data_IF_009591256485
#
_entry.id   IF_009591256485
#
_cell.length_a   1.000
_cell.length_b   1.000
_cell.length_c   1.000
_cell.angle_alpha   90.00
_cell.angle_beta   90.00
_cell.angle_gamma   90.00
#
_symmetry.space_group_name_H-M   'P 1'
#
loop_
_entity.id
_entity.type
_entity.pdbx_description
1 polymer ?
#
# COMPACT_ATOMS: atom_id res chain seq x y z
N UNK A 1 -5.42 39.31 -41.44
CA UNK A 1 -4.58 39.77 -41.46
C UNK A 1 -4.21 38.99 -39.53
N UNK A 2 -4.84 39.42 -38.90
CA UNK A 2 -4.65 38.88 -37.35
C UNK A 2 -4.37 37.05 -37.50
N UNK A 3 -5.04 36.65 -38.28
CA UNK A 3 -5.38 35.33 -38.55
C UNK A 3 -3.90 34.40 -38.99
N UNK A 4 -3.68 35.72 -39.94
CA UNK A 4 -2.21 35.06 -40.55
C UNK A 4 -1.16 35.33 -39.40
N UNK A 5 -1.05 36.41 -38.93
CA UNK A 5 -0.02 36.65 -37.82
C UNK A 5 0.37 35.08 -36.95
N UNK A 6 -1.06 34.54 -36.17
CA UNK A 6 -1.47 33.71 -35.17
C UNK A 6 -0.67 32.70 -35.83
N UNK A 7 -1.04 31.93 -37.33
CA UNK A 7 -0.70 30.65 -38.22
C UNK A 7 1.27 30.77 -38.34
N UNK A 8 1.66 32.29 -38.15
CA UNK A 8 3.44 32.28 -38.45
C UNK A 8 3.95 32.31 -36.86
N UNK A 9 3.56 32.76 -35.86
CA UNK A 9 3.93 32.59 -35.00
C UNK A 9 4.08 30.79 -33.90
N UNK A 10 2.75 30.39 -34.47
CA UNK A 10 2.37 28.88 -33.97
C UNK A 10 3.22 28.19 -34.97
N UNK A 11 3.78 28.58 -36.67
CA UNK A 11 4.91 27.66 -37.09
C UNK A 11 6.05 27.67 -36.59
N UNK A 12 6.17 29.10 -36.28
CA UNK A 12 7.57 29.29 -35.54
C UNK A 12 7.81 28.68 -34.26
N UNK A 13 7.16 28.48 -33.59
CA UNK A 13 7.32 27.84 -32.07
C UNK A 13 7.19 26.26 -32.40
N UNK A 14 6.27 25.54 -33.06
CA UNK A 14 6.61 24.45 -33.54
C UNK A 14 8.16 23.92 -34.54
N UNK A 15 8.63 24.69 -34.78
CA UNK A 15 9.60 24.75 -36.10
C UNK A 15 11.05 24.77 -34.93
N UNK A 16 11.07 25.84 -33.90
CA UNK A 16 11.94 26.02 -32.69
C UNK A 16 11.81 24.62 -31.74
N UNK A 17 10.56 24.25 -31.46
CA UNK A 17 10.41 22.88 -30.44
C UNK A 17 10.60 21.88 -31.16
N UNK A 18 10.74 21.52 -32.84
CA UNK A 18 11.63 20.74 -33.33
C UNK A 18 12.86 20.59 -33.14
N UNK A 19 13.95 21.88 -33.46
CA UNK A 19 15.22 22.00 -33.42
C UNK A 19 15.57 21.90 -31.72
N UNK A 20 14.74 22.29 -30.76
CA UNK A 20 15.20 22.22 -29.77
C UNK A 20 15.28 20.55 -29.13
N UNK A 21 14.39 19.68 -29.37
CA UNK A 21 14.07 18.31 -29.79
C UNK A 21 14.96 17.52 -30.04
N UNK A 22 15.66 17.83 -31.45
CA UNK A 22 16.75 17.17 -32.05
C UNK A 22 18.21 17.84 -31.43
N UNK A 23 18.50 18.92 -30.58
CA UNK A 23 19.37 19.17 -30.26
C UNK A 23 19.69 18.31 -29.02
N UNK A 24 18.51 18.24 -28.04
CA UNK A 24 18.05 17.36 -26.49
C UNK A 24 18.38 15.66 -26.91
N UNK A 25 17.76 15.56 -27.51
CA UNK A 25 17.86 13.94 -27.70
C UNK A 25 18.80 12.94 -27.34
N UNK A 26 19.59 13.39 -28.41
CA UNK A 26 21.13 12.72 -28.72
C UNK A 26 21.55 12.76 -27.36
N UNK A 27 21.42 14.04 -26.29
CA UNK A 27 21.96 14.47 -25.31
C UNK A 27 21.18 13.51 -24.18
N UNK A 28 20.13 13.55 -24.04
CA UNK A 28 19.20 12.78 -22.61
C UNK A 28 19.02 11.46 -23.36
N UNK A 29 18.92 10.87 -24.65
CA UNK A 29 19.01 9.41 -25.05
C UNK A 29 20.37 8.67 -24.31
N UNK A 30 21.25 8.73 -24.65
CA UNK A 30 22.14 7.95 -24.01
C UNK A 30 21.77 7.72 -22.02
N UNK A 31 22.01 8.73 -21.68
CA UNK A 31 21.66 9.06 -20.37
C UNK A 31 20.32 8.16 -20.01
N UNK A 32 19.09 7.73 -20.55
CA UNK A 32 17.78 7.26 -20.73
C UNK A 32 18.47 5.65 -20.95
N UNK A 33 19.08 5.81 -22.13
CA UNK A 33 19.27 3.86 -21.98
C UNK A 33 20.42 3.81 -21.40
N UNK A 34 21.26 4.09 -20.65
CA UNK A 34 21.75 3.68 -18.88
C UNK A 34 21.21 3.75 -18.18
N UNK A 35 19.88 4.79 -17.77
CA UNK A 35 18.84 3.89 -16.91
C UNK A 35 18.54 3.20 -16.88
N UNK A 36 17.93 2.74 -18.32
CA UNK A 36 16.78 1.31 -18.63
C UNK A 36 17.88 -0.02 -18.73
N UNK A 37 19.73 0.10 -19.24
CA UNK A 37 20.14 -1.11 -19.36
C UNK A 37 20.40 -1.37 -17.51
N UNK A 38 20.88 -0.75 -16.27
CA UNK A 38 20.49 -0.83 -15.08
C UNK A 38 19.40 -1.65 -14.31
N UNK A 39 17.72 -0.79 -14.97
CA UNK A 39 16.88 -1.23 -14.87
C UNK A 39 16.66 -2.36 -15.02
N UNK A 40 17.25 -2.86 -16.87
CA UNK A 40 16.76 -4.50 -17.04
C UNK A 40 17.92 -5.41 -16.39
N UNK A 41 19.10 -5.14 -16.03
CA UNK A 41 19.81 -5.66 -14.97
C UNK A 41 19.26 -5.91 -13.67
N UNK A 42 18.84 -4.92 -13.51
CA UNK A 42 18.56 -5.02 -11.92
C UNK A 42 17.10 -6.07 -11.97
N UNK A 43 16.26 -5.81 -13.11
CA UNK A 43 14.66 -7.02 -12.61
C UNK A 43 15.39 -8.07 -13.27
N UNK A 44 16.94 -8.46 -14.06
CA UNK A 44 17.15 -9.51 -14.69
C UNK A 44 18.13 -10.30 -13.40
N UNK A 45 18.40 -9.56 -12.05
CA UNK A 45 19.37 -10.29 -11.32
C UNK A 45 18.05 -10.41 -9.87
N UNK A 46 17.16 -9.43 -9.76
CA UNK A 46 15.81 -9.82 -9.05
C UNK A 46 15.59 -11.31 -9.03
N UNK A 47 14.88 -11.46 -10.99
CA UNK A 47 14.25 -12.77 -11.15
C UNK A 47 15.34 -13.83 -11.17
N UNK A 48 16.58 -13.74 -11.54
CA UNK A 48 17.90 -14.88 -11.07
C UNK A 48 17.77 -15.54 -9.31
N UNK A 49 18.07 -14.02 -8.97
CA UNK A 49 17.73 -14.97 -7.20
C UNK A 49 16.48 -15.17 -6.70
N UNK A 50 15.08 -14.73 -6.66
CA UNK A 50 14.43 -14.51 -6.51
C UNK A 50 12.95 -15.49 -7.01
N UNK A 51 13.66 -15.33 -8.25
CA UNK A 51 12.63 -16.42 -8.92
C UNK A 51 11.48 -15.13 -9.59
N UNK A 52 9.90 -15.80 -10.27
CA UNK A 52 8.91 -15.08 -10.38
C UNK A 52 7.66 -14.26 -9.70
N UNK A 53 7.96 -14.75 -8.23
CA UNK A 53 7.32 -14.22 -7.69
C UNK A 53 7.79 -12.85 -6.80
N UNK A 54 8.38 -12.06 -7.31
CA UNK A 54 9.35 -11.20 -7.18
C UNK A 54 8.80 -9.71 -8.38
N UNK A 55 8.18 -8.60 -7.47
CA UNK A 55 8.19 -7.29 -8.82
C UNK A 55 8.86 -5.86 -8.08
N UNK A 56 9.18 -5.42 -8.88
CA UNK A 56 9.47 -4.32 -8.31
C UNK A 56 8.51 -3.09 -7.64
N UNK A 57 8.70 -3.08 -6.44
CA UNK A 57 7.93 -1.98 -6.09
C UNK A 57 7.34 -0.52 -6.99
N UNK A 58 5.99 -0.34 -6.94
CA UNK A 58 5.82 0.95 -7.52
C UNK A 58 6.47 2.34 -6.85
N UNK A 59 6.24 3.45 -7.82
CA UNK A 59 7.22 5.08 -7.40
C UNK A 59 6.90 4.93 -5.35
N UNK A 60 4.74 5.24 -5.31
CA UNK A 60 4.02 5.25 -4.49
C UNK A 60 4.76 3.86 -3.22
N UNK A 61 4.67 3.02 -3.80
CA UNK A 61 5.27 2.10 -2.98
C UNK A 61 6.64 2.05 -2.16
N UNK A 62 7.76 2.90 -3.22
CA UNK A 62 8.95 2.92 -2.99
C UNK A 62 9.14 4.23 -2.18
N UNK A 63 8.16 5.05 -1.67
CA UNK A 63 8.11 6.34 -1.39
C UNK A 63 8.04 5.66 0.27
N UNK A 64 6.73 5.41 0.43
CA UNK A 64 6.33 4.66 1.79
C UNK A 64 7.17 3.09 2.39
N UNK A 65 8.09 2.74 1.59
CA UNK A 65 8.78 2.22 1.90
C UNK A 65 10.53 2.59 2.59
N UNK A 66 10.54 4.04 2.92
CA UNK A 66 11.48 4.64 3.54
C UNK A 66 11.24 4.49 5.09
N UNK A 67 11.39 3.51 5.79
CA UNK A 67 11.65 3.58 7.05
C UNK A 67 12.26 4.35 7.76
N UNK A 68 12.44 5.13 8.90
CA UNK A 68 13.61 5.38 9.49
C UNK A 68 12.95 5.15 11.09
N UNK A 69 14.20 5.30 12.16
CA UNK A 69 13.25 5.08 13.91
C UNK A 69 12.37 6.45 14.22
N UNK A 70 12.47 7.63 13.35
CA UNK A 70 11.55 8.15 13.58
C UNK A 70 10.33 8.67 12.75
N UNK A 71 10.23 8.07 11.91
CA UNK A 71 9.36 7.97 10.67
C UNK A 71 8.61 6.96 10.08
N UNK A 72 7.79 6.11 10.25
CA UNK A 72 7.51 4.60 10.32
C UNK A 72 6.22 5.18 9.40
N UNK A 73 5.80 4.22 8.49
CA UNK A 73 4.30 5.04 7.89
C UNK A 73 3.50 3.71 7.98
N UNK A 74 2.79 3.36 9.47
CA UNK A 74 2.29 2.63 9.80
C UNK A 74 0.91 3.15 9.95
N UNK A 75 -0.25 2.34 9.65
CA UNK A 75 -1.36 3.14 9.28
C UNK A 75 -2.20 2.01 10.74
N UNK A 76 -2.46 3.06 11.78
CA UNK A 76 -3.21 1.97 13.05
C UNK A 76 -4.93 2.38 12.81
N UNK A 77 -5.27 1.28 12.92
CA UNK A 77 -6.92 1.41 13.30
C UNK A 77 -7.15 0.91 14.62
N UNK A 78 -7.99 0.94 15.49
CA UNK A 78 -8.54 0.89 16.70
C UNK A 78 -10.24 0.73 16.63
N UNK A 79 -10.95 -0.49 16.99
CA UNK A 79 -12.28 -0.27 16.82
C UNK A 79 -12.94 -1.50 17.79
N UNK A 80 -14.05 -1.32 18.62
CA UNK A 80 -14.52 -2.63 19.38
C UNK A 80 -15.17 -3.27 18.80
N UNK A 81 -15.28 -4.30 18.91
CA UNK A 81 -16.26 -5.24 18.62
C UNK A 81 -17.06 -5.93 19.41
N UNK A 82 -18.51 -6.28 19.54
CA UNK A 82 -19.25 -6.30 20.31
C UNK A 82 -19.45 -7.75 20.31
N UNK A 83 -19.63 -8.69 21.06
CA UNK A 83 -19.73 -10.35 20.89
C UNK A 83 -18.73 -11.17 21.65
N UNK A 84 -18.94 -12.50 20.98
CA UNK A 84 -17.72 -13.36 21.14
C UNK A 84 -16.75 -13.89 19.97
N UNK A 85 -16.31 -12.89 19.81
CA UNK A 85 -15.41 -13.14 17.96
C UNK A 85 -14.62 -14.18 18.90
N UNK A 86 -14.60 -15.21 17.97
CA UNK A 86 -13.39 -16.68 18.19
C UNK A 86 -12.20 -16.30 17.29
N UNK A 87 -11.31 -16.23 17.55
CA UNK A 87 -9.91 -16.19 16.89
C UNK A 87 -10.23 -16.86 15.49
N UNK A 88 -10.54 -17.88 15.45
CA UNK A 88 -11.21 -18.71 14.28
C UNK A 88 -11.55 -18.37 13.54
N UNK A 89 -12.42 -17.78 14.09
CA UNK A 89 -14.13 -16.81 13.17
C UNK A 89 -12.96 -15.94 12.21
N UNK A 90 -12.17 -15.15 13.26
CA UNK A 90 -11.56 -14.00 12.85
C UNK A 90 -10.23 -14.28 11.42
N UNK A 91 -9.76 -15.17 11.62
CA UNK A 91 -8.92 -15.79 10.67
C UNK A 91 -9.49 -16.32 9.53
N UNK A 92 -10.44 -16.99 9.32
CA UNK A 92 -11.60 -17.52 8.62
C UNK A 92 -12.37 -16.36 7.69
N UNK A 93 -12.69 -15.20 7.93
CA UNK A 93 -13.10 -14.05 7.46
C UNK A 93 -12.00 -13.00 6.54
N UNK A 94 -11.04 -13.11 7.68
CA UNK A 94 -9.18 -12.70 6.62
C UNK A 94 -9.53 -12.88 5.99
N UNK A 95 -9.18 -14.43 6.44
CA UNK A 95 -8.77 -15.47 4.83
C UNK A 95 -9.69 -16.00 3.76
N UNK A 96 -11.03 -15.51 3.96
CA UNK A 96 -11.72 -15.56 2.54
C UNK A 96 -12.60 -14.04 1.98
N UNK A 97 -11.97 -13.35 2.80
CA UNK A 97 -12.23 -12.06 3.02
C UNK A 97 -11.62 -10.90 2.21
N UNK A 98 -10.43 -11.27 2.26
CA UNK A 98 -9.13 -10.32 1.92
C UNK A 98 -7.39 -11.47 1.27
N UNK A 99 -7.66 -12.52 1.58
CA UNK A 99 -6.09 -13.28 1.27
C UNK A 99 -6.32 -14.26 -0.01
N UNK A 100 -7.67 -14.89 0.36
CA UNK A 100 -8.09 -15.61 -0.97
C UNK A 100 -9.41 -15.23 -1.75
N UNK A 101 -8.91 -13.72 -2.04
CA UNK A 101 -10.11 -13.20 -3.09
C UNK A 101 -9.00 -13.23 -4.46
N UNK A 102 -9.52 -13.58 -5.65
CA UNK A 102 -9.17 -14.31 -6.80
C UNK A 102 -9.50 -13.34 -7.97
N UNK A 103 -9.26 -12.82 -8.59
CA UNK A 103 -10.04 -12.16 -9.92
C UNK A 103 -10.38 -13.37 -11.04
N UNK A 104 -10.94 -12.44 -12.12
CA UNK A 104 -11.62 -12.74 -13.50
C UNK A 104 -9.96 -13.72 -13.58
N UNK A 105 -9.01 -13.11 -14.00
CA UNK A 105 -7.82 -13.55 -14.36
C UNK A 105 -7.13 -14.79 -13.74
N UNK A 106 -7.75 -14.58 -12.56
CA UNK A 106 -6.95 -16.08 -11.79
C UNK A 106 -5.87 -15.47 -10.88
N UNK A 107 -5.53 -14.03 -10.32
CA UNK A 107 -4.48 -13.53 -9.82
C UNK A 107 -5.41 -12.76 -8.13
N UNK A 108 -4.60 -12.45 -7.03
CA UNK A 108 -5.11 -12.05 -5.90
C UNK A 108 -5.72 -10.78 -5.76
N UNK A 109 -6.98 -10.57 -5.74
CA UNK A 109 -7.11 -8.98 -5.66
C UNK A 109 -6.04 -8.00 -5.12
N UNK A 110 -5.63 -8.70 -3.85
CA UNK A 110 -4.77 -7.76 -2.53
C UNK A 110 -3.33 -8.72 -2.33
N UNK A 111 -2.45 -9.16 -3.36
CA UNK A 111 -1.37 -9.62 -3.67
C UNK A 111 -0.40 -9.14 -2.29
N UNK A 112 -0.39 -7.94 -2.07
CA UNK A 112 0.54 -7.21 -1.18
C UNK A 112 0.47 -7.77 0.33
N UNK A 113 -0.63 -8.32 0.40
CA UNK A 113 -0.90 -9.10 2.14
C UNK A 113 -0.45 -10.39 2.19
N UNK A 114 0.08 -11.07 0.82
CA UNK A 114 1.35 -12.24 1.15
C UNK A 114 1.95 -12.24 0.63
N UNK A 115 2.48 -10.50 0.72
CA UNK A 115 4.15 -10.63 -0.54
C UNK A 115 4.55 -9.53 1.18
N UNK A 116 6.04 -9.82 1.15
CA UNK A 116 7.02 -9.33 2.45
C UNK A 116 7.99 -7.84 0.92
N UNK A 117 8.18 -6.63 2.09
CA UNK A 117 8.61 -6.01 1.54
C UNK A 117 10.68 -6.39 1.75
N UNK A 118 10.76 -6.18 0.70
CA UNK A 118 12.88 -5.87 0.74
C UNK A 118 13.40 -5.07 -0.10
N UNK A 119 14.70 -4.56 0.80
CA UNK A 119 15.32 -3.57 -0.21
C UNK A 119 16.59 -4.59 -0.94
N UNK A 120 16.48 -4.62 -2.13
CA UNK A 120 17.42 -5.17 -3.07
C UNK A 120 17.86 -4.42 -4.42
N UNK A 121 19.64 -4.64 -4.59
CA UNK A 121 20.27 -3.71 -5.40
C UNK A 121 19.99 -2.15 -4.99
N UNK A 122 19.51 -1.72 -4.35
CA UNK A 122 19.48 0.02 -4.56
C UNK A 122 17.24 -0.08 -4.81
N UNK A 123 17.06 -1.14 -4.61
CA UNK A 123 15.61 -0.91 -5.13
C UNK A 123 14.63 -1.81 -3.90
N UNK A 124 13.51 -0.88 -3.56
CA UNK A 124 11.92 -1.62 -3.11
C UNK A 124 11.84 -3.07 -3.69
N UNK A 125 11.31 -3.99 -3.32
CA UNK A 125 10.80 -4.87 -4.16
C UNK A 125 9.57 -5.87 -2.89
N UNK A 126 8.85 -6.38 -3.90
CA UNK A 126 8.04 -7.03 -3.00
C UNK A 126 7.91 -8.63 -3.63
N UNK A 127 8.14 -9.44 -2.58
CA UNK A 127 8.19 -10.77 -2.91
C UNK A 127 6.99 -11.67 -2.31
N UNK A 128 6.80 -12.67 -3.13
CA UNK A 128 6.01 -13.49 -2.34
C UNK A 128 6.38 -14.41 -0.74
N UNK A 129 5.74 -14.04 0.43
CA UNK A 129 6.42 -14.76 1.46
C UNK A 129 6.07 -16.26 1.85
N UNK A 130 7.49 -17.10 1.38
CA UNK A 130 7.19 -18.40 1.03
C UNK A 130 6.76 -19.50 2.57
N UNK A 131 6.63 -18.39 3.66
CA UNK A 131 6.34 -19.11 5.02
C UNK A 131 5.31 -18.21 5.53
N UNK A 132 4.37 -17.79 4.82
CA UNK A 132 3.06 -16.68 4.51
C UNK A 132 2.22 -18.21 5.51
N UNK A 133 1.85 -17.32 6.82
CA UNK A 133 1.05 -18.10 7.69
C UNK A 133 0.37 -17.22 9.06
N UNK A 134 -1.04 -16.84 8.69
CA UNK A 134 -2.12 -15.86 8.99
C UNK A 134 -1.71 -16.01 11.06
N UNK A 135 -1.31 -17.03 11.22
CA UNK A 135 -1.47 -16.92 12.51
C UNK A 135 -0.46 -16.15 13.63
N UNK A 136 0.35 -16.01 12.39
CA UNK A 136 1.84 -15.09 12.45
C UNK A 136 1.12 -13.47 12.78
N UNK A 137 -0.18 -13.40 12.12
CA UNK A 137 -0.26 -12.19 11.93
C UNK A 137 -1.82 -11.92 12.61
N UNK A 138 -2.20 -12.52 13.48
CA UNK A 138 -3.38 -12.63 14.20
C UNK A 138 -3.26 -12.96 15.17
N UNK A 139 -3.14 -12.41 16.34
CA UNK A 139 -3.07 -12.74 17.68
C UNK A 139 -4.25 -12.10 18.58
N UNK A 140 -4.37 -13.19 19.80
CA UNK A 140 -5.47 -12.66 20.40
C UNK A 140 -4.61 -12.60 22.09
N UNK A 141 -4.92 -11.17 22.49
CA UNK A 141 -4.01 -11.05 24.09
C UNK A 141 -5.40 -10.95 24.97
N UNK A 142 -5.37 -11.15 26.29
CA UNK A 142 -5.88 -11.01 27.68
C UNK A 142 -5.55 -9.98 28.00
N UNK A 143 -6.54 -8.93 28.47
CA UNK A 143 -6.28 -7.94 28.81
C UNK A 143 -6.47 -7.25 30.33
N UNK A 144 -7.50 -8.84 30.39
CA UNK A 144 -8.17 -8.81 32.14
C UNK A 144 -8.79 -7.24 32.24
N UNK A 145 -8.49 -6.66 33.05
CA UNK A 145 -9.25 -4.98 33.49
C UNK A 145 -7.85 -4.49 32.88
N UNK A 146 -7.14 -4.15 31.70
CA UNK A 146 -6.43 -3.11 31.57
C UNK A 146 -7.02 -2.30 30.23
N UNK A 147 -6.63 -1.27 30.53
CA UNK A 147 -7.18 -0.57 29.42
C UNK A 147 -6.37 -0.59 27.74
N UNK A 148 -7.46 -0.81 26.82
CA UNK A 148 -6.76 -1.00 25.51
C UNK A 148 -6.14 -0.07 24.65
N UNK A 149 -6.09 1.29 25.06
CA UNK A 149 -5.66 2.23 25.20
C UNK A 149 -4.15 2.37 25.79
N UNK A 150 -4.22 1.74 26.76
CA UNK A 150 -3.07 1.94 26.96
C UNK A 150 -2.06 0.49 26.67
N UNK A 151 -2.49 -0.33 26.03
CA UNK A 151 -1.92 -1.79 25.53
C UNK A 151 -1.17 -0.65 23.88
N UNK A 152 -2.48 -0.47 23.38
CA UNK A 152 -2.14 0.33 22.05
C UNK A 152 -1.07 1.25 21.98
N UNK A 153 -0.38 1.89 22.47
CA UNK A 153 0.44 2.94 22.94
C UNK A 153 1.92 2.36 23.35
N UNK A 154 2.12 1.24 23.48
CA UNK A 154 3.35 0.68 23.49
C UNK A 154 4.11 0.38 22.33
N UNK A 155 5.33 1.28 22.38
CA UNK A 155 6.11 0.82 21.06
C UNK A 155 6.44 -0.13 20.44
N UNK A 156 6.78 -1.68 21.33
CA UNK A 156 6.46 -2.76 20.61
C UNK A 156 5.53 -3.58 19.85
N UNK A 157 3.98 -2.91 20.12
CA UNK A 157 2.65 -3.54 19.69
C UNK A 157 2.78 -2.63 18.75
N UNK A 158 3.30 -1.38 18.14
CA UNK A 158 3.65 -0.96 16.85
C UNK A 158 4.38 -1.95 15.62
N UNK A 159 5.12 -2.23 16.11
CA UNK A 159 6.59 -3.50 15.43
C UNK A 159 5.71 -4.52 14.79
N UNK A 160 5.71 -4.13 13.27
CA UNK A 160 5.04 -4.81 12.21
C UNK A 160 6.18 -6.09 11.96
N UNK A 161 5.64 -7.34 11.65
CA UNK A 161 7.26 -8.69 11.31
C UNK A 161 7.64 -8.19 10.30
N UNK A 162 8.98 -8.56 10.61
CA UNK A 162 10.17 -8.47 9.97
C UNK A 162 10.47 -9.46 8.76
N UNK A 163 11.01 -9.38 7.93
CA UNK A 163 11.08 -10.30 7.04
C UNK A 163 9.71 -11.18 6.47
N UNK A 164 8.12 -10.53 6.43
CA UNK A 164 7.10 -10.93 6.20
C UNK A 164 6.14 -10.00 5.74
N UNK A 165 4.96 -10.35 5.24
CA UNK A 165 3.56 -9.65 4.87
C UNK A 165 3.90 -8.34 5.97
N UNK A 166 3.78 -6.75 5.72
CA UNK A 166 3.56 -6.10 6.21
C UNK A 166 2.38 -5.27 7.65
N UNK A 167 1.95 -6.30 7.66
CA UNK A 167 0.17 -5.98 8.76
C UNK A 167 0.59 -7.13 10.24
N UNK A 168 -0.30 -6.96 10.41
CA UNK A 168 -0.68 -7.67 11.93
C UNK A 168 -2.17 -6.79 12.99
N UNK A 169 -2.91 -7.97 13.39
CA UNK A 169 -4.30 -7.77 13.87
C UNK A 169 -4.08 -8.09 15.12
N UNK A 170 -4.37 -7.57 16.03
CA UNK A 170 -4.07 -7.87 17.51
C UNK A 170 -5.85 -7.92 18.43
N UNK A 171 -6.44 -9.16 18.49
CA UNK A 171 -7.41 -9.20 19.18
C UNK A 171 -7.08 -8.69 20.71
N UNK A 172 -7.69 -7.57 21.22
CA UNK A 172 -7.97 -7.60 22.75
C UNK A 172 -8.86 -8.23 23.49
N UNK A 173 -9.17 -8.78 24.56
CA UNK A 173 -9.94 -9.41 25.36
C UNK A 173 -10.24 -8.31 26.52
N UNK A 174 -11.11 -7.69 26.33
CA UNK A 174 -11.38 -6.54 27.80
C UNK A 174 -12.63 -7.30 28.46
N UNK A 175 -12.76 -8.53 28.13
CA UNK A 175 -13.76 -8.76 29.24
C UNK A 175 -15.50 -8.35 28.77
N UNK A 176 -16.15 -9.19 29.22
CA UNK A 176 -17.96 -8.98 28.97
C UNK A 176 -18.49 -9.30 27.24
N UNK A 177 -17.55 -10.01 26.92
CA UNK A 177 -17.92 -10.00 25.14
C UNK A 177 -17.68 -9.05 24.69
N UNK A 178 -16.58 -7.70 25.20
CA UNK A 178 -15.97 -7.04 24.11
C UNK A 178 -14.71 -7.23 24.02
N UNK A 179 -14.48 -7.21 22.64
CA UNK A 179 -13.15 -6.86 21.97
C UNK A 179 -12.96 -5.97 21.13
N UNK A 180 -11.70 -5.07 21.95
CA UNK A 180 -10.65 -4.02 21.00
C UNK A 180 -10.07 -4.78 19.66
N UNK A 181 -10.18 -4.19 18.73
CA UNK A 181 -9.07 -4.67 17.20
C UNK A 181 -8.42 -3.60 16.99
N UNK A 182 -6.74 -4.24 17.37
CA UNK A 182 -5.94 -3.14 16.99
C UNK A 182 -5.32 -4.00 15.60
N UNK A 183 -5.37 -2.68 14.59
CA UNK A 183 -4.82 -3.40 13.17
C UNK A 183 -3.45 -2.46 12.82
N UNK A 184 -2.29 -2.51 12.65
CA UNK A 184 -1.29 -2.46 11.82
C UNK A 184 -1.34 -2.65 10.75
N UNK A 185 -0.76 -1.89 9.80
CA UNK A 185 -0.82 -2.35 8.34
C UNK A 185 0.18 -1.14 7.99
N UNK A 186 1.06 -1.65 7.14
CA UNK A 186 2.30 -0.70 6.30
C UNK A 186 1.64 0.08 5.38
N UNK A 187 1.93 1.45 5.24
CA UNK A 187 1.26 2.21 4.41
C UNK A 187 2.09 1.59 2.97
N UNK A 188 2.39 1.25 2.24
CA UNK A 188 3.19 0.64 1.35
C UNK A 188 1.93 -0.50 0.91
N UNK A 189 0.64 -1.14 1.66
CA UNK A 189 -0.39 -2.41 1.21
C UNK A 189 -0.71 -1.40 0.28
N UNK A 190 -1.25 -0.32 1.02
CA UNK A 190 -2.24 0.87 0.51
C UNK A 190 -3.02 1.80 0.97
N UNK A 191 -3.31 2.70 0.46
CA UNK A 191 -3.89 3.96 0.38
C UNK A 191 -5.01 4.04 2.07
N UNK A 192 -4.83 4.83 3.15
CA UNK A 192 -5.32 4.84 4.82
C UNK A 192 -7.09 4.46 4.26
N UNK A 193 -7.43 4.99 3.51
CA UNK A 193 -9.40 5.49 3.28
C UNK A 193 -9.37 3.49 2.86
N UNK A 194 -8.96 3.69 1.79
CA UNK A 194 -9.36 1.71 1.08
C UNK A 194 -9.32 1.08 2.44
N UNK A 195 -7.67 1.04 3.09
CA UNK A 195 -7.29 -0.15 3.94
C UNK A 195 -8.40 -0.29 4.84
N UNK A 196 -9.15 1.11 5.35
CA UNK A 196 -9.97 1.09 6.82
C UNK A 196 -11.17 0.67 6.27
N UNK A 197 -11.40 0.64 5.09
CA UNK A 197 -12.76 0.29 5.07
C UNK A 197 -12.83 -1.16 4.31
N UNK A 198 -11.58 -1.78 3.70
CA UNK A 198 -11.29 -3.46 3.71
C UNK A 198 -11.11 -3.92 5.14
N UNK A 199 -10.64 -3.38 6.54
CA UNK A 199 -10.80 -3.81 7.25
C UNK A 199 -12.00 -3.88 8.12
N UNK A 200 -13.19 -2.98 7.62
CA UNK A 200 -14.44 -2.90 8.37
C UNK A 200 -14.77 -4.26 7.25
N UNK A 201 -15.27 -4.31 6.32
CA UNK A 201 -15.78 -5.31 5.48
C UNK A 201 -15.03 -6.48 5.74
N UNK A 202 -13.44 -6.95 6.19
CA UNK A 202 -13.55 -8.39 6.55
C UNK A 202 -13.76 -8.67 8.33
N UNK A 203 -13.61 -7.71 8.80
CA UNK A 203 -13.76 -7.84 10.22
C UNK A 203 -15.09 -8.01 10.90
N UNK A 204 -15.95 -6.54 10.30
CA UNK A 204 -17.12 -6.05 11.40
C UNK A 204 -18.28 -6.24 10.83
N UNK A 205 -18.43 -7.27 9.66
CA UNK A 205 -19.25 -8.00 8.98
C UNK A 205 -20.47 -6.75 8.35
N UNK A 206 -19.39 -5.77 7.95
CA UNK A 206 -19.88 -4.46 7.86
C UNK A 206 -20.35 -4.75 5.76
N UNK A 207 -21.53 -4.81 5.93
CA UNK A 207 -22.48 -4.58 4.49
C UNK A 207 -22.18 -3.08 3.99
N UNK A 208 -21.17 -2.22 3.30
CA UNK A 208 -21.13 -0.86 2.87
C UNK A 208 -22.98 -0.74 2.30
N UNK A 209 -23.51 0.24 3.23
CA UNK A 209 -25.13 0.76 2.04
C UNK A 209 -24.25 1.38 0.92
N UNK A 210 -25.16 1.07 0.02
CA UNK A 210 -25.07 1.69 -1.22
C UNK A 210 -24.73 3.13 -1.20
N UNK A 211 -25.30 3.75 -0.48
CA UNK A 211 -25.00 4.82 -0.58
C UNK A 211 -23.47 5.48 -0.43
N UNK A 212 -22.69 4.75 0.38
CA UNK A 212 -20.87 4.97 0.42
C UNK A 212 -20.30 5.20 -0.50
N UNK A 213 -20.52 3.76 -1.64
CA UNK A 213 -19.84 4.00 -3.08
C UNK A 213 -20.33 4.97 -4.23
N UNK A 214 -21.52 5.41 -3.73
CA UNK A 214 -21.48 6.59 -4.85
C UNK A 214 -21.27 7.94 -4.21
N UNK A 215 -20.76 8.17 -3.10
CA UNK A 215 -19.43 9.53 -2.41
C UNK A 215 -18.71 9.65 -2.85
N UNK A 216 -17.98 8.40 -3.30
CA UNK A 216 -16.52 7.96 -2.93
C UNK A 216 -16.53 8.32 -4.59
N UNK A 217 -17.13 8.10 -5.77
CA UNK A 217 -17.08 8.58 -7.28
C UNK A 217 -16.96 10.02 -7.98
N UNK A 218 -18.10 10.72 -6.51
CA UNK A 218 -18.40 12.19 -7.01
C UNK A 218 -16.90 13.22 -5.99
N UNK A 219 -16.22 12.85 -5.45
CA UNK A 219 -14.91 13.89 -5.58
C UNK A 219 -14.04 13.50 -6.11
N UNK A 220 -13.59 14.01 -7.12
CA UNK A 220 -12.17 14.59 -7.69
C UNK A 220 -11.29 15.09 -6.75
N UNK A 221 -9.86 14.66 -6.36
CA UNK A 221 -8.99 15.54 -5.80
C UNK A 221 -8.77 16.72 -6.33
N UNK A 222 -9.41 17.85 -5.59
CA UNK A 222 -8.99 19.06 -5.75
C UNK A 222 -7.93 19.39 -4.63
N UNK A 223 -6.68 19.43 -5.60
CA UNK A 223 -6.22 19.97 -5.00
C UNK A 223 -5.51 21.10 -4.83
N UNK A 224 -5.78 21.67 -3.61
CA UNK A 224 -5.61 23.09 -3.41
C UNK A 224 -4.57 23.78 -2.79
N UNK A 225 -3.87 23.83 -3.72
CA UNK A 225 -2.03 24.55 -3.24
C UNK A 225 -2.52 25.83 -1.97
N UNK A 226 -1.97 25.57 -0.79
CA UNK A 226 -1.89 26.52 0.02
C UNK A 226 -0.67 27.17 -0.33
N UNK A 227 -1.32 28.96 -0.88
CA UNK A 227 -0.67 29.81 -0.55
C UNK A 227 -0.62 30.26 0.55
N UNK A 228 0.70 30.26 1.51
CA UNK A 228 0.91 30.77 2.70
C UNK A 228 1.36 32.78 2.70
N UNK A 229 1.08 33.38 3.62
CA UNK A 229 0.87 34.75 3.21
C UNK A 229 2.31 35.17 3.09
#
# INVERSE_FOLDING_TARGET
>A
MEQLKHIIVDAGQIILGLVMHGLMLPLVAPVLLVFWVISLTVKLLLYLEYGPGTTKCSGLDSVWGVETPKSRPIITIMFTLVGTPSIEKVRKNIKSKLLDVVEESGEYRYPKFRQRLLRKFGYYVWQIDPDFDITNHIKLVNLGNDDPSSYASQPEVEDLPKNKAPWKITLLDSGEGRYSVLIFLHHTIGDGISLLHLCLVALADFQPSSELSLKEQEHPFTSHAVHNP
#
